data_IF_340114613283
#
_entry.id   IF_340114613283
#
_cell.length_a   1.000
_cell.length_b   1.000
_cell.length_c   1.000
_cell.angle_alpha   90.00
_cell.angle_beta   90.00
_cell.angle_gamma   90.00
#
_symmetry.space_group_name_H-M   'P 1'
#
loop_
_entity.id
_entity.type
_entity.pdbx_description
1 polymer ?
#
# COMPACT_ATOMS: atom_id res chain seq x y z
N UNK A 1 -65.88 -24.80 -69.38
CA UNK A 1 -64.81 -26.04 -68.39
C UNK A 1 -63.68 -25.11 -68.53
N UNK A 2 -63.49 -24.69 -67.48
CA UNK A 2 -62.59 -23.84 -66.98
C UNK A 2 -61.41 -24.34 -65.98
N UNK A 3 -60.46 -24.77 -66.35
CA UNK A 3 -59.38 -25.31 -65.58
C UNK A 3 -58.42 -24.30 -64.99
N UNK A 4 -58.80 -23.67 -63.59
CA UNK A 4 -58.15 -22.87 -63.17
C UNK A 4 -56.69 -23.20 -62.73
N UNK A 5 -55.09 -22.59 -63.31
CA UNK A 5 -53.91 -22.53 -62.93
C UNK A 5 -54.22 -22.06 -61.53
N UNK A 6 -52.92 -23.20 -60.71
CA UNK A 6 -53.01 -21.84 -59.48
C UNK A 6 -51.42 -22.17 -59.33
N UNK A 7 -51.54 -20.58 -59.41
CA UNK A 7 -49.96 -19.93 -59.16
C UNK A 7 -49.14 -20.47 -58.16
N UNK A 8 -48.06 -21.30 -58.31
CA UNK A 8 -47.33 -21.75 -56.95
C UNK A 8 -46.54 -20.32 -56.50
N UNK A 9 -46.88 -19.49 -55.54
CA UNK A 9 -45.69 -18.44 -55.00
C UNK A 9 -44.43 -19.30 -54.79
N UNK A 10 -43.51 -18.82 -55.31
CA UNK A 10 -42.01 -19.23 -55.03
C UNK A 10 -41.81 -18.29 -53.86
N UNK A 11 -41.28 -18.74 -53.09
CA UNK A 11 -40.93 -18.00 -51.57
C UNK A 11 -39.29 -18.15 -51.58
N UNK A 12 -38.33 -16.98 -51.52
CA UNK A 12 -37.02 -17.34 -52.10
C UNK A 12 -36.51 -17.80 -50.80
N UNK A 13 -35.70 -18.59 -50.63
CA UNK A 13 -35.11 -19.38 -49.44
C UNK A 13 -34.05 -18.52 -49.03
N UNK A 14 -33.62 -17.49 -49.36
CA UNK A 14 -32.19 -16.95 -49.61
C UNK A 14 -32.21 -15.82 -48.13
N UNK A 15 -33.21 -15.67 -47.18
CA UNK A 15 -33.33 -14.73 -46.56
C UNK A 15 -32.77 -15.13 -45.33
N UNK A 16 -32.33 -16.41 -44.60
CA UNK A 16 -32.04 -16.81 -43.14
C UNK A 16 -30.79 -17.10 -43.31
N UNK A 17 -30.08 -17.21 -43.48
CA UNK A 17 -28.12 -17.37 -43.70
C UNK A 17 -27.91 -16.36 -43.47
N UNK A 18 -27.54 -14.79 -43.93
CA UNK A 18 -27.33 -13.92 -44.00
C UNK A 18 -27.29 -13.11 -42.22
N UNK A 19 -28.63 -13.59 -41.60
CA UNK A 19 -28.91 -12.46 -40.42
C UNK A 19 -28.06 -13.15 -39.39
N UNK A 20 -28.45 -14.84 -39.31
CA UNK A 20 -27.51 -15.69 -38.34
C UNK A 20 -26.16 -15.70 -38.09
N UNK A 21 -25.21 -15.35 -39.01
CA UNK A 21 -24.06 -15.02 -39.33
C UNK A 21 -23.60 -13.99 -38.16
N UNK A 22 -24.78 -13.05 -38.76
CA UNK A 22 -24.51 -11.18 -38.48
C UNK A 22 -24.78 -11.83 -36.73
N UNK A 23 -25.69 -12.22 -36.47
CA UNK A 23 -26.33 -12.13 -35.09
C UNK A 23 -25.16 -12.93 -34.54
N UNK A 24 -24.21 -13.49 -34.48
CA UNK A 24 -23.15 -14.58 -34.15
C UNK A 24 -22.14 -13.75 -33.98
N UNK A 25 -21.49 -13.10 -34.89
CA UNK A 25 -20.70 -12.21 -34.86
C UNK A 25 -20.65 -11.22 -33.78
N UNK A 26 -22.13 -10.72 -34.05
CA UNK A 26 -22.00 -9.57 -32.87
C UNK A 26 -22.08 -9.81 -31.28
N UNK A 27 -22.87 -11.38 -31.61
CA UNK A 27 -23.01 -11.64 -29.86
C UNK A 27 -21.67 -11.96 -29.62
N UNK A 28 -20.59 -12.77 -30.19
CA UNK A 28 -19.17 -12.63 -29.78
C UNK A 28 -18.29 -11.34 -30.12
N UNK A 29 -18.87 -10.56 -30.79
CA UNK A 29 -17.89 -9.33 -30.10
C UNK A 29 -18.37 -8.56 -28.91
N UNK A 30 -19.80 -8.64 -28.84
CA UNK A 30 -20.17 -8.07 -27.27
C UNK A 30 -19.99 -8.92 -26.35
N UNK A 31 -19.98 -9.66 -26.68
CA UNK A 31 -19.37 -11.15 -24.95
C UNK A 31 -17.96 -10.75 -24.92
N UNK A 32 -16.91 -10.92 -26.05
CA UNK A 32 -15.29 -9.78 -26.15
C UNK A 32 -14.81 -8.51 -25.19
N UNK A 33 -15.42 -7.43 -25.87
CA UNK A 33 -16.12 -6.13 -25.42
C UNK A 33 -16.55 -6.23 -23.65
N UNK A 34 -17.57 -7.24 -23.55
CA UNK A 34 -17.99 -7.04 -21.90
C UNK A 34 -17.09 -8.16 -21.24
N UNK A 35 -16.56 -8.75 -21.33
CA UNK A 35 -15.36 -9.41 -20.37
C UNK A 35 -14.21 -8.47 -20.69
N UNK A 36 -13.46 -7.75 -21.90
CA UNK A 36 -12.84 -6.97 -21.25
C UNK A 36 -13.01 -5.75 -20.94
N UNK A 37 -14.68 -5.31 -20.36
CA UNK A 37 -15.03 -4.17 -19.70
C UNK A 37 -15.06 -4.51 -18.18
N UNK A 38 -15.48 -6.24 -18.18
CA UNK A 38 -15.29 -6.91 -16.65
C UNK A 38 -13.83 -6.71 -16.13
N UNK A 39 -13.40 -7.23 -16.98
CA UNK A 39 -11.69 -7.38 -16.30
C UNK A 39 -11.28 -5.69 -15.97
N UNK A 40 -11.62 -4.40 -17.04
CA UNK A 40 -10.84 -3.66 -16.65
C UNK A 40 -11.61 -2.90 -15.55
N UNK A 41 -12.84 -3.00 -15.06
CA UNK A 41 -13.37 -3.07 -13.82
C UNK A 41 -12.69 -3.91 -12.62
N UNK A 42 -12.70 -4.86 -13.11
CA UNK A 42 -11.89 -6.13 -11.37
C UNK A 42 -10.94 -5.78 -11.21
N UNK A 43 -10.04 -5.43 -12.18
CA UNK A 43 -8.65 -5.13 -12.09
C UNK A 43 -7.84 -4.43 -11.13
N UNK A 44 -8.84 -2.75 -10.98
CA UNK A 44 -7.92 -2.06 -9.99
C UNK A 44 -8.88 -2.42 -8.92
N UNK A 45 -9.82 -3.29 -8.54
CA UNK A 45 -10.41 -4.18 -7.27
C UNK A 45 -9.54 -4.89 -6.72
N UNK A 46 -9.31 -6.20 -7.58
CA UNK A 46 -7.88 -6.98 -7.42
C UNK A 46 -6.98 -6.09 -6.74
N UNK A 47 -6.05 -5.34 -7.51
CA UNK A 47 -4.56 -4.54 -7.01
C UNK A 47 -4.94 -3.63 -5.88
N UNK A 48 -6.26 -3.23 -5.50
CA UNK A 48 -6.65 -2.59 -4.11
C UNK A 48 -6.32 -3.93 -3.08
N UNK A 49 -7.65 -5.21 -3.33
CA UNK A 49 -7.08 -6.13 -2.25
C UNK A 49 -5.95 -6.97 -2.08
N UNK A 50 -5.16 -7.08 -3.06
CA UNK A 50 -4.19 -7.56 -2.94
C UNK A 50 -2.55 -7.05 -2.83
N UNK A 51 -2.90 -5.33 -2.78
CA UNK A 51 -2.03 -4.76 -1.72
C UNK A 51 -0.95 -4.86 -0.51
N UNK A 52 -2.04 -5.00 0.45
CA UNK A 52 -1.72 -5.20 2.01
C UNK A 52 -1.10 -6.50 1.66
N UNK A 53 -1.05 -8.12 1.11
CA UNK A 53 -0.61 -9.03 1.69
C UNK A 53 0.77 -8.74 0.57
N UNK A 54 1.15 -8.06 -0.84
CA UNK A 54 2.25 -7.82 -1.01
C UNK A 54 2.90 -6.82 0.11
N UNK A 55 2.66 -5.43 0.35
CA UNK A 55 3.35 -4.53 1.46
C UNK A 55 3.54 -5.52 2.71
N UNK A 56 2.88 -6.60 3.31
CA UNK A 56 2.72 -7.27 4.28
C UNK A 56 4.29 -8.33 4.16
N UNK A 57 4.33 -8.88 2.77
CA UNK A 57 5.43 -9.77 2.31
C UNK A 57 7.33 -8.60 2.43
N UNK A 58 6.97 -7.43 1.75
CA UNK A 58 8.11 -7.38 1.72
C UNK A 58 8.31 -6.41 2.94
N UNK A 59 7.42 -5.53 4.13
CA UNK A 59 7.68 -5.38 5.38
C UNK A 59 8.29 -6.61 6.17
N UNK A 60 7.69 -8.25 5.84
CA UNK A 60 8.60 -8.46 6.67
C UNK A 60 10.46 -9.19 5.93
N UNK A 61 10.40 -9.15 4.65
CA UNK A 61 11.78 -8.88 3.76
C UNK A 61 12.66 -8.29 4.71
N UNK A 62 12.99 -7.39 5.09
CA UNK A 62 13.49 -5.86 5.73
C UNK A 62 13.69 -6.60 6.85
N UNK A 63 14.89 -6.71 7.29
CA UNK A 63 15.51 -7.34 8.88
C UNK A 63 16.09 -6.23 9.45
N UNK A 64 16.92 -4.96 8.46
CA UNK A 64 18.18 -4.64 8.53
C UNK A 64 18.26 -3.40 7.59
N UNK A 65 18.97 -2.28 8.06
CA UNK A 65 18.82 -0.90 7.18
C UNK A 65 20.42 -0.54 7.42
N UNK A 66 20.79 -0.27 6.90
CA UNK A 66 22.35 0.74 7.22
C UNK A 66 22.26 2.27 7.06
N UNK A 67 22.35 2.85 7.53
CA UNK A 67 22.17 4.74 7.38
C UNK A 67 23.59 5.13 7.05
N UNK A 68 23.74 5.32 5.93
CA UNK A 68 25.24 5.69 5.81
C UNK A 68 25.13 7.37 6.56
N UNK A 69 26.30 7.68 6.77
CA UNK A 69 26.47 8.96 7.21
C UNK A 69 26.10 9.36 8.53
N UNK A 70 25.40 8.76 9.15
CA UNK A 70 23.98 8.81 9.76
C UNK A 70 24.89 9.16 11.58
N UNK A 71 25.77 8.06 11.24
CA UNK A 71 27.20 8.34 12.43
C UNK A 71 27.36 10.58 12.78
N UNK A 72 27.04 11.19 12.08
CA UNK A 72 27.39 12.28 11.70
C UNK A 72 26.23 13.35 12.42
N UNK A 73 24.61 12.40 12.37
CA UNK A 73 23.94 13.24 13.26
C UNK A 73 24.35 14.10 14.16
N UNK A 74 23.70 15.02 14.51
CA UNK A 74 24.07 15.86 15.94
C UNK A 74 23.20 15.70 16.88
N UNK A 75 24.18 15.79 18.06
CA UNK A 75 23.04 15.01 19.32
C UNK A 75 22.12 16.54 19.38
N UNK A 76 20.64 15.56 19.93
CA UNK A 76 19.33 16.12 20.05
C UNK A 76 18.50 16.30 18.63
N UNK A 77 18.96 15.57 17.63
CA UNK A 77 18.60 15.74 16.38
C UNK A 77 17.70 14.08 16.09
N UNK A 78 17.37 14.02 14.77
CA UNK A 78 16.33 13.20 14.34
C UNK A 78 16.89 13.02 13.12
N UNK A 79 16.45 11.61 12.53
CA UNK A 79 16.94 11.29 11.04
C UNK A 79 15.67 10.22 11.14
N UNK A 80 14.84 11.14 10.39
CA UNK A 80 13.79 10.19 9.05
C UNK A 80 14.16 9.35 8.48
N UNK A 81 14.33 7.69 7.99
CA UNK A 81 14.51 6.87 7.32
C UNK A 81 13.12 6.29 7.35
N UNK A 82 12.92 5.08 5.84
CA UNK A 82 11.92 3.77 6.29
C UNK A 82 12.52 2.66 6.25
N UNK A 83 12.17 1.75 7.03
CA UNK A 83 12.38 0.69 7.63
C UNK A 83 11.36 -0.31 6.45
N UNK A 84 11.80 -1.20 5.86
CA UNK A 84 11.22 -1.53 4.77
C UNK A 84 9.76 -0.35 3.96
N UNK A 85 8.60 -1.07 3.69
CA UNK A 85 7.23 0.17 3.52
C UNK A 85 7.03 1.15 4.62
N UNK A 86 7.87 1.03 5.63
CA UNK A 86 6.80 1.83 7.14
C UNK A 86 8.09 2.98 7.44
N UNK A 87 7.92 4.72 7.59
CA UNK A 87 8.63 5.33 8.45
C UNK A 87 8.99 4.69 9.70
N UNK A 88 10.63 4.89 9.84
CA UNK A 88 11.27 5.33 11.10
C UNK A 88 11.64 6.14 11.25
N UNK A 89 12.13 6.46 12.57
CA UNK A 89 13.53 7.51 12.87
C UNK A 89 14.30 6.89 13.71
N UNK A 90 15.38 7.55 13.61
CA UNK A 90 16.69 7.64 14.32
C UNK A 90 16.86 8.59 14.81
N UNK A 91 17.27 8.97 16.26
CA UNK A 91 17.37 9.98 17.14
C UNK A 91 18.27 10.10 17.81
N UNK A 92 19.50 10.66 17.83
CA UNK A 92 20.95 11.21 18.59
C UNK A 92 20.48 12.13 19.25
N UNK A 93 19.81 11.33 21.15
CA UNK A 93 19.99 12.20 22.11
C UNK A 93 20.69 13.34 22.83
N UNK A 94 21.03 13.92 22.99
CA UNK A 94 21.65 15.34 23.79
C UNK A 94 22.59 14.54 25.06
N UNK A 95 22.38 13.25 25.27
CA UNK A 95 23.21 12.62 26.32
C UNK A 95 24.10 11.15 25.59
N UNK A 96 24.41 11.46 24.18
CA UNK A 96 24.99 10.78 22.79
C UNK A 96 24.20 9.12 23.25
N UNK A 97 22.91 9.29 23.07
CA UNK A 97 22.32 7.87 23.04
C UNK A 97 21.37 7.94 22.05
N UNK A 98 21.61 7.09 21.10
CA UNK A 98 20.73 6.79 19.84
C UNK A 98 20.09 5.70 20.09
N UNK A 99 18.90 5.75 19.72
CA UNK A 99 17.55 5.45 19.89
C UNK A 99 16.44 4.99 18.51
N UNK A 100 16.52 4.06 17.71
CA UNK A 100 15.71 4.08 16.35
C UNK A 100 14.05 3.38 16.68
N UNK A 101 13.30 3.93 16.02
CA UNK A 101 11.50 3.46 16.48
C UNK A 101 10.96 3.49 15.21
N UNK A 102 9.82 2.51 15.34
CA UNK A 102 8.80 2.98 14.37
C UNK A 102 7.97 4.25 14.20
N UNK A 103 8.29 5.04 13.04
CA UNK A 103 7.67 6.73 12.70
C UNK A 103 5.90 6.49 12.74
N UNK A 104 5.04 5.52 12.95
CA UNK A 104 3.98 5.10 12.98
C UNK A 104 3.71 5.17 13.93
N UNK A 105 2.25 6.34 14.34
CA UNK A 105 1.54 6.40 15.69
C UNK A 105 0.55 5.30 15.64
N UNK A 106 0.62 4.61 16.82
CA UNK A 106 -0.30 3.34 17.22
C UNK A 106 -1.95 3.66 16.96
N UNK A 107 -2.47 4.65 17.13
CA UNK A 107 -3.50 5.72 17.44
C UNK A 107 -4.38 5.09 15.87
N UNK A 108 -4.08 5.90 14.52
CA UNK A 108 -4.63 5.99 13.32
C UNK A 108 -3.40 5.50 12.02
N UNK A 109 -1.85 5.85 13.10
CA UNK A 109 -1.69 5.18 11.83
C UNK A 109 -0.89 7.03 11.18
N UNK A 110 -0.91 7.67 11.77
CA UNK A 110 -0.13 9.71 11.35
C UNK A 110 1.13 8.67 11.82
N UNK A 111 1.93 9.67 10.75
CA UNK A 111 3.55 9.83 11.23
C UNK A 111 3.82 10.97 12.61
N UNK A 112 4.57 10.29 13.64
CA UNK A 112 4.73 11.10 14.63
C UNK A 112 6.28 12.05 14.41
N UNK A 113 6.21 12.80 15.32
CA UNK A 113 7.27 13.60 15.34
C UNK A 113 8.45 13.50 16.51
N UNK A 114 9.92 13.60 16.71
CA UNK A 114 10.70 13.88 17.65
C UNK A 114 10.76 15.60 18.03
N UNK A 115 10.54 15.98 19.05
CA UNK A 115 11.05 17.10 19.63
C UNK A 115 11.42 17.61 20.52
N UNK A 116 12.65 18.19 20.04
CA UNK A 116 13.98 18.23 20.93
C UNK A 116 13.62 18.53 21.86
N UNK A 117 13.74 19.78 22.33
CA UNK A 117 13.26 20.77 23.50
C UNK A 117 12.71 20.05 24.67
N UNK A 118 11.44 19.38 24.01
CA UNK A 118 11.02 18.28 25.05
C UNK A 118 11.13 16.86 25.39
N UNK A 119 12.44 16.35 24.56
CA UNK A 119 12.99 15.48 24.93
C UNK A 119 11.85 14.01 24.68
N UNK A 120 10.61 14.32 23.81
CA UNK A 120 9.74 13.60 23.56
C UNK A 120 9.11 13.42 22.03
N UNK A 121 8.36 12.15 21.65
CA UNK A 121 7.81 12.06 20.32
C UNK A 121 6.51 12.29 19.92
N UNK A 122 6.17 12.99 19.42
CA UNK A 122 4.57 13.92 19.29
C UNK A 122 3.86 13.67 18.18
N UNK A 123 2.70 12.89 18.51
CA UNK A 123 1.51 12.86 16.88
C UNK A 123 0.78 14.42 16.86
N UNK A 124 0.73 15.14 15.95
CA UNK A 124 0.00 16.23 16.04
C UNK A 124 -1.20 15.68 15.71
N UNK A 125 -1.92 14.58 15.26
CA UNK A 125 -3.26 14.48 14.80
C UNK A 125 -3.89 14.45 15.86
N UNK A 126 -3.80 13.59 16.66
CA UNK A 126 -4.37 13.70 18.24
C UNK A 126 -3.80 13.58 19.43
N UNK A 127 -2.67 14.66 19.10
CA UNK A 127 -1.85 14.96 20.50
C UNK A 127 -1.43 13.47 21.46
N UNK A 128 -1.28 12.48 20.81
CA UNK A 128 -0.60 11.70 21.56
C UNK A 128 1.35 11.50 21.76
N UNK A 129 1.29 11.14 22.87
CA UNK A 129 2.69 11.79 23.48
C UNK A 129 3.49 10.13 23.74
N UNK A 130 4.99 10.22 23.30
CA UNK A 130 5.86 9.04 23.61
C UNK A 130 6.57 9.29 23.99
N UNK A 131 7.68 8.28 25.24
CA UNK A 131 8.86 8.55 25.63
C UNK A 131 9.66 8.50 24.11
N UNK A 132 10.58 9.34 24.36
CA UNK A 132 11.62 9.20 23.39
C UNK A 132 12.59 7.63 23.13
N UNK A 133 12.64 7.71 24.04
CA UNK A 133 13.94 6.19 24.71
C UNK A 133 13.34 5.34 24.68
N UNK A 134 12.38 4.78 25.21
CA UNK A 134 11.35 3.83 25.37
C UNK A 134 10.67 3.21 24.57
N UNK A 135 9.81 4.58 23.59
CA UNK A 135 8.53 4.39 22.44
C UNK A 135 7.01 4.37 23.61
N UNK A 136 7.14 4.39 24.87
CA UNK A 136 5.92 4.11 25.47
C UNK A 136 5.39 5.12 25.60
N UNK A 137 4.00 5.23 25.17
CA UNK A 137 2.81 6.04 25.34
C UNK A 137 3.05 6.70 26.65
N UNK A 138 2.74 8.07 26.77
CA UNK A 138 2.84 9.39 28.08
C UNK A 138 1.38 9.59 27.95
N UNK A 139 0.72 10.10 26.84
CA UNK A 139 -0.25 10.43 26.91
C UNK A 139 -0.89 10.32 25.58
N UNK A 140 -2.27 10.93 25.64
CA UNK A 140 -3.31 10.82 24.66
C UNK A 140 -3.84 9.77 24.37
N UNK A 141 -4.81 9.17 23.08
CA UNK A 141 -5.49 7.90 22.75
C UNK A 141 -4.62 6.80 22.33
N UNK A 142 -3.38 7.02 21.70
CA UNK A 142 -2.82 5.90 21.32
C UNK A 142 -2.64 4.78 22.48
N UNK A 143 -2.94 3.21 21.86
CA UNK A 143 -2.75 2.15 23.46
C UNK A 143 -1.97 1.29 23.24
N UNK A 144 -1.13 1.48 22.39
CA UNK A 144 0.74 0.74 22.24
C UNK A 144 1.64 1.69 22.41
N UNK A 145 2.97 0.87 22.50
CA UNK A 145 3.88 1.96 22.52
C UNK A 145 4.61 1.66 21.23
N UNK A 146 5.37 2.57 20.37
CA UNK A 146 6.28 2.71 19.37
C UNK A 146 6.76 1.15 19.66
N UNK A 147 6.98 0.82 18.18
CA UNK A 147 8.14 -0.24 18.13
C UNK A 147 9.23 0.32 18.30
N UNK A 148 10.37 -0.13 18.77
CA UNK A 148 11.97 -0.30 19.25
C UNK A 148 12.61 -1.40 18.14
N UNK A 149 13.77 -0.08 17.57
CA UNK A 149 14.79 -1.32 16.75
C UNK A 149 15.62 -1.41 17.62
N UNK A 150 16.57 -2.45 17.29
CA UNK A 150 18.16 -2.65 17.45
C UNK A 150 19.44 -1.71 16.77
N UNK A 151 19.89 -0.45 17.58
CA UNK A 151 20.80 0.69 16.84
C UNK A 151 22.32 -0.45 17.01
N UNK A 152 23.18 -0.06 16.50
CA UNK A 152 24.71 -0.26 15.95
C UNK A 152 25.27 1.03 15.20
N UNK A 153 26.16 1.63 15.89
CA UNK A 153 27.15 2.74 15.41
C UNK A 153 28.63 2.22 15.02
N UNK A 154 28.57 2.41 13.48
CA UNK A 154 29.62 1.91 13.50
C UNK A 154 30.64 3.28 12.72
N UNK A 155 31.61 2.56 11.74
CA UNK A 155 32.32 4.10 11.41
C UNK A 155 32.03 4.37 10.49
N UNK A 156 31.21 3.90 9.54
CA UNK A 156 30.54 3.08 8.25
C UNK A 156 29.19 4.05 7.99
N UNK A 157 28.76 3.85 9.37
CA UNK A 157 26.88 4.35 9.60
C UNK A 157 26.00 3.73 10.76
N UNK A 158 25.31 3.73 10.81
CA UNK A 158 24.42 3.84 11.73
C UNK A 158 23.34 2.38 11.50
N UNK A 159 23.62 0.94 11.78
CA UNK A 159 22.79 0.14 11.55
C UNK A 159 21.31 -0.56 12.45
N UNK A 160 20.57 -0.33 11.91
CA UNK A 160 19.20 -0.80 12.26
C UNK A 160 18.54 -1.77 12.14
N UNK A 161 18.47 -2.80 13.26
CA UNK A 161 17.81 -4.04 13.03
C UNK A 161 16.87 -4.26 13.79
N UNK A 162 16.08 -4.76 13.56
CA UNK A 162 14.45 -5.80 14.18
C UNK A 162 15.09 -6.34 15.14
N UNK A 163 14.43 -6.17 16.19
CA UNK A 163 14.53 -6.77 17.86
C UNK A 163 13.80 -8.30 17.59
#
# INVERSE_FOLDING_TARGET
MSESAISSNIVPEHAENGDTRTRRAFLAAASVAGIGYAAALAYPVYRYLASPSEMALSASAVTEVTLKDAEKLPAGSVLMFKFGPSPAMLIHHADNTWVALTAVCTHLGCTVQYEPQMDRIHCACHGGVYNAYTGANVSGPPPKPLKLFKVAVNDTGVEVSRG
#
